data_IF_866325174460
#
_entry.id   IF_866325174460
#
_cell.length_a   1.000
_cell.length_b   1.000
_cell.length_c   1.000
_cell.angle_alpha   90.00
_cell.angle_beta   90.00
_cell.angle_gamma   90.00
#
_symmetry.space_group_name_H-M   'P 1'
#
loop_
_entity.id
_entity.type
_entity.pdbx_description
1 polymer ?
#
# COMPACT_ATOMS: atom_id res chain seq x y z
N UNK A 1 9.29 -22.64 -3.73
CA UNK A 1 8.07 -21.64 -3.43
C UNK A 1 8.60 -20.34 -3.88
N UNK A 2 7.94 -19.68 -5.46
CA UNK A 2 8.57 -18.24 -5.74
C UNK A 2 7.92 -17.14 -5.00
N UNK A 3 8.39 -16.12 -4.39
CA UNK A 3 8.32 -15.18 -3.51
C UNK A 3 8.26 -14.28 -4.37
N UNK A 4 7.10 -12.58 -4.20
CA UNK A 4 7.62 -11.03 -5.39
C UNK A 4 8.19 -10.43 -3.87
N UNK A 5 8.78 -9.90 -4.75
CA UNK A 5 9.74 -8.18 -3.79
C UNK A 5 8.52 -7.52 -4.09
N UNK A 6 8.09 -6.37 -3.17
CA UNK A 6 7.38 -5.14 -3.11
C UNK A 6 7.78 -4.64 -4.60
N UNK A 7 8.70 -4.54 -5.00
CA UNK A 7 8.40 -3.49 -6.45
C UNK A 7 8.26 -4.50 -7.53
N UNK A 8 8.16 -5.55 -7.73
CA UNK A 8 7.89 -6.76 -8.44
C UNK A 8 5.98 -6.54 -8.18
N UNK A 9 5.72 -6.76 -7.36
CA UNK A 9 4.21 -6.38 -6.86
C UNK A 9 3.73 -4.79 -7.45
N UNK A 10 4.31 -4.00 -7.51
CA UNK A 10 4.39 -2.78 -7.96
C UNK A 10 3.98 -2.55 -9.09
N UNK A 11 5.54 -3.07 -10.02
CA UNK A 11 5.41 -2.87 -11.40
C UNK A 11 3.97 -3.59 -11.94
N UNK A 12 3.86 -5.00 -11.30
CA UNK A 12 2.22 -5.61 -11.56
C UNK A 12 1.05 -5.56 -11.22
N UNK A 13 1.02 -4.51 -10.56
CA UNK A 13 0.10 -3.92 -10.14
C UNK A 13 -0.21 -2.21 -11.06
N UNK A 14 0.55 -1.79 -11.40
CA UNK A 14 1.35 -0.41 -11.75
C UNK A 14 0.74 0.37 -10.67
N UNK A 15 1.70 0.14 -9.52
CA UNK A 15 1.23 1.06 -8.37
C UNK A 15 2.96 1.79 -7.63
N UNK A 16 2.77 2.56 -6.97
CA UNK A 16 4.08 3.02 -6.50
C UNK A 16 4.01 1.59 -5.01
N UNK A 17 5.84 1.35 -5.00
CA UNK A 17 6.20 0.90 -3.91
C UNK A 17 5.22 1.01 -2.56
N UNK A 18 5.67 2.27 -2.49
CA UNK A 18 4.96 3.44 -0.91
C UNK A 18 3.66 2.79 -0.65
N UNK A 19 2.51 2.66 -2.06
CA UNK A 19 1.09 2.06 -1.83
C UNK A 19 1.22 0.48 -1.30
N UNK A 20 1.93 -0.17 -1.92
CA UNK A 20 2.00 -1.86 -1.64
C UNK A 20 2.47 -1.80 -0.73
N UNK A 21 3.55 -0.96 0.18
CA UNK A 21 4.07 -0.75 1.94
C UNK A 21 2.70 -0.21 2.21
N UNK A 22 2.07 0.35 2.24
CA UNK A 22 1.02 1.05 2.90
C UNK A 22 -0.10 -0.48 2.97
N UNK A 23 -0.38 -1.18 1.63
CA UNK A 23 -1.39 -2.07 1.75
C UNK A 23 -0.78 -3.24 3.03
N UNK A 24 0.23 -3.64 2.84
CA UNK A 24 0.67 -4.54 4.31
C UNK A 24 0.91 -3.92 5.34
N UNK A 25 1.01 -2.60 5.68
CA UNK A 25 0.68 -1.97 6.99
C UNK A 25 -0.65 -1.33 7.60
N UNK A 26 -1.29 -1.76 6.55
CA UNK A 26 -3.13 -1.74 6.70
C UNK A 26 -3.43 -3.09 7.06
N UNK A 27 -2.94 -4.13 6.32
CA UNK A 27 -3.03 -5.49 6.76
C UNK A 27 -4.29 -5.57 5.27
N UNK A 28 -4.60 -5.04 4.48
CA UNK A 28 -5.18 -5.24 3.21
C UNK A 28 -4.06 -5.96 2.04
N UNK A 29 -2.68 -6.21 2.10
CA UNK A 29 -1.82 -7.20 1.57
C UNK A 29 -1.35 -7.93 2.52
N UNK A 30 -1.14 -9.70 2.73
CA UNK A 30 -0.24 -10.26 3.45
C UNK A 30 1.07 -10.31 2.58
N UNK A 31 1.99 -10.16 3.65
CA UNK A 31 3.30 -10.36 3.04
C UNK A 31 4.46 -10.89 4.77
N UNK A 32 5.21 -11.59 4.03
CA UNK A 32 6.71 -12.45 4.59
C UNK A 32 7.75 -11.27 5.05
N UNK A 33 8.05 -11.57 6.48
CA UNK A 33 9.31 -10.81 6.77
C UNK A 33 10.24 -11.77 6.26
N UNK A 34 11.60 -11.59 5.45
CA UNK A 34 12.36 -12.20 4.67
C UNK A 34 13.84 -12.06 5.83
N UNK A 35 13.55 -10.78 6.37
CA UNK A 35 14.65 -10.44 7.37
C UNK A 35 15.18 -11.39 8.43
N UNK A 36 16.20 -11.64 8.49
CA UNK A 36 16.79 -12.58 9.31
C UNK A 36 16.67 -11.86 11.06
N UNK A 37 16.35 -10.71 10.90
CA UNK A 37 15.98 -10.45 11.94
C UNK A 37 14.09 -9.35 11.98
N UNK A 38 13.64 -10.18 12.45
CA UNK A 38 12.14 -9.78 12.33
C UNK A 38 11.91 -8.06 12.80
N UNK A 39 12.61 -7.22 13.75
CA UNK A 39 12.66 -6.84 14.39
C UNK A 39 13.66 -5.38 13.88
N UNK A 40 14.02 -5.60 12.35
CA UNK A 40 14.86 -4.84 11.62
C UNK A 40 14.40 -3.51 11.39
N UNK A 41 14.69 -2.22 11.41
CA UNK A 41 14.29 -1.08 10.90
C UNK A 41 14.02 -0.86 9.32
N UNK A 42 14.25 -1.93 8.60
CA UNK A 42 14.74 -2.26 7.63
C UNK A 42 13.95 -3.75 7.22
N UNK A 43 12.88 -4.19 6.92
CA UNK A 43 12.40 -5.31 6.97
C UNK A 43 12.72 -6.19 5.65
N UNK A 44 12.74 -6.99 5.22
CA UNK A 44 12.52 -7.72 3.62
C UNK A 44 11.35 -8.15 3.21
N UNK A 45 10.56 -7.61 2.84
CA UNK A 45 9.14 -7.88 2.58
C UNK A 45 9.31 -8.54 1.50
N UNK A 46 8.53 -9.70 1.56
CA UNK A 46 8.17 -10.63 0.14
C UNK A 46 6.80 -11.54 0.13
N UNK A 47 5.90 -10.93 -0.83
CA UNK A 47 4.73 -11.58 -1.23
C UNK A 47 4.56 -12.73 -1.51
N UNK A 48 3.71 -13.58 -1.02
CA UNK A 48 3.34 -14.71 -1.84
C UNK A 48 2.57 -14.50 -3.09
N UNK A 49 2.52 -15.15 -4.21
CA UNK A 49 1.74 -14.90 -5.46
C UNK A 49 0.43 -15.37 -5.18
N UNK A 50 -0.06 -16.38 -4.18
CA UNK A 50 -1.35 -16.53 -3.66
C UNK A 50 -1.92 -15.65 -2.70
N UNK A 51 -1.54 -14.69 -2.49
CA UNK A 51 -1.95 -13.44 -1.32
C UNK A 51 -2.20 -12.69 -1.88
N UNK A 52 -1.05 -12.37 -3.33
CA UNK A 52 -1.55 -11.38 -4.47
C UNK A 52 -2.49 -11.50 -4.81
N UNK A 53 -3.04 -12.68 -5.52
CA UNK A 53 -3.98 -13.64 -6.62
C UNK A 53 -5.34 -12.53 -5.47
N UNK A 54 -5.24 -13.53 -4.04
CA UNK A 54 -6.17 -12.99 -3.54
C UNK A 54 -6.74 -12.00 -2.90
N UNK A 55 -5.67 -10.91 -2.93
CA UNK A 55 -6.07 -9.30 -2.96
C UNK A 55 -6.52 -8.92 -4.33
N UNK A 56 -5.85 -9.57 -5.25
CA UNK A 56 -6.39 -9.01 -6.46
C UNK A 56 -7.83 -9.13 -6.93
N UNK A 57 -8.43 -10.50 -6.47
CA UNK A 57 -10.03 -10.74 -6.21
C UNK A 57 -10.78 -10.16 -5.16
N UNK A 58 -10.01 -9.38 -4.32
CA UNK A 58 -11.00 -9.29 -3.54
C UNK A 58 -10.89 -7.30 -3.80
N UNK A 59 -10.38 -6.93 -4.27
CA UNK A 59 -10.03 -5.98 -4.95
C UNK A 59 -11.16 -5.16 -5.88
N UNK A 60 -11.02 -6.33 -7.09
CA UNK A 60 -12.37 -5.94 -7.96
C UNK A 60 -13.88 -5.54 -7.23
N UNK A 61 -13.38 -6.50 -6.20
CA UNK A 61 -14.95 -5.93 -5.90
C UNK A 61 -15.09 -4.77 -4.91
N UNK A 62 -14.37 -4.24 -4.77
CA UNK A 62 -14.57 -2.80 -3.69
C UNK A 62 -14.13 -1.76 -4.57
N UNK A 63 -14.06 -1.81 -5.94
CA UNK A 63 -13.67 -0.44 -6.93
C UNK A 63 -14.36 0.57 -6.91
N UNK A 64 -15.11 0.71 -5.57
CA UNK A 64 -15.84 2.41 -5.26
C UNK A 64 -15.67 2.77 -4.03
N UNK A 65 -14.58 3.61 -3.87
CA UNK A 65 -14.74 4.84 -3.32
C UNK A 65 -13.09 5.37 -3.52
N UNK A 66 -13.07 5.86 -4.55
CA UNK A 66 -12.07 7.32 -5.00
C UNK A 66 -12.70 7.87 -3.93
N UNK A 67 -10.98 8.16 -2.89
CA UNK A 67 -10.53 8.81 -1.49
C UNK A 67 -10.69 10.36 -2.37
N UNK A 68 -11.67 11.33 -2.16
CA UNK A 68 -11.54 12.78 -2.64
C UNK A 68 -10.35 13.44 -1.76
N UNK A 69 -9.46 13.67 -1.87
CA UNK A 69 -7.86 14.25 -1.14
C UNK A 69 -8.82 15.82 -0.75
N UNK A 70 -8.91 15.41 0.55
CA UNK A 70 -9.38 17.20 1.00
C UNK A 70 -8.70 18.29 0.69
N UNK A 71 -9.13 19.27 -0.12
CA UNK A 71 -7.83 20.45 -0.19
C UNK A 71 -8.59 21.42 1.04
N UNK A 72 -7.88 21.51 1.80
CA UNK A 72 -8.12 22.88 2.71
C UNK A 72 -7.89 24.35 2.12
N UNK A 73 -8.81 24.81 2.13
CA UNK A 73 -9.18 26.37 1.38
C UNK A 73 -8.39 27.14 2.62
N UNK A 74 -7.87 27.82 2.18
CA UNK A 74 -7.02 29.15 3.08
C UNK A 74 -8.17 30.38 3.65
N UNK A 75 -8.39 30.19 4.98
CA UNK A 75 -9.67 30.75 5.73
C UNK A 75 -8.64 32.70 5.79
N UNK A 76 -8.79 32.98 4.58
CA UNK A 76 -9.04 34.28 4.55
C UNK A 76 -9.41 35.23 5.88
N UNK A 77 -7.99 35.91 6.73
CA UNK A 77 -8.26 36.56 7.96
C UNK A 77 -8.62 38.19 7.71
N UNK A 78 -10.00 38.41 7.89
CA UNK A 78 -10.34 40.15 8.20
C UNK A 78 -9.61 40.77 8.18
N UNK A 79 -8.65 41.72 7.67
CA UNK A 79 -8.38 43.18 7.84
C UNK A 79 -9.46 43.72 8.62
N UNK A 80 -9.51 44.30 10.12
CA UNK A 80 -10.67 45.67 10.16
C UNK A 80 -9.86 46.61 9.79
N UNK A 81 -10.14 47.83 9.32
CA UNK A 81 -9.37 49.18 8.62
C UNK A 81 -10.10 49.86 10.27
#
# INVERSE_FOLDING_TARGET
MKTLSLSEVAERLDVSVRTVEVWISTGELRALNASRNPNSRKPRLRVRPVDLETFEAGREIQTAQKRTRRVSVPREIPRYV
#
